data_IF_811058822478
#
_entry.id   IF_811058822478
#
_cell.length_a   1.000
_cell.length_b   1.000
_cell.length_c   1.000
_cell.angle_alpha   90.00
_cell.angle_beta   90.00
_cell.angle_gamma   90.00
#
_symmetry.space_group_name_H-M   'P 1'
#
loop_
_entity.id
_entity.type
_entity.pdbx_description
1 polymer ?
#
# COMPACT_ATOMS: atom_id res chain seq x y z
N UNK A 1 28.72 -5.74 -7.59
CA UNK A 1 28.02 -5.39 -6.40
C UNK A 1 27.02 -5.63 -6.39
N UNK A 2 25.94 -5.40 -6.88
CA UNK A 2 24.67 -5.64 -7.18
C UNK A 2 23.95 -7.40 -6.17
N UNK A 3 24.32 -7.72 -6.94
CA UNK A 3 24.40 -9.54 -7.16
C UNK A 3 24.49 -10.14 -5.60
N UNK A 4 26.29 -9.06 -5.04
CA UNK A 4 26.10 -9.36 -3.36
C UNK A 4 25.18 -9.36 -2.36
N UNK A 5 25.05 -7.35 -3.13
CA UNK A 5 23.90 -6.84 -2.00
C UNK A 5 22.70 -7.78 -2.20
N UNK A 6 22.24 -8.22 -3.32
CA UNK A 6 20.55 -8.74 -2.88
C UNK A 6 21.23 -10.15 -2.26
N UNK A 7 22.16 -10.92 -2.28
CA UNK A 7 22.65 -12.31 -1.79
C UNK A 7 22.39 -11.73 0.25
N UNK A 8 23.46 -10.40 0.40
CA UNK A 8 23.86 -10.56 1.64
C UNK A 8 22.03 -9.87 2.19
N UNK A 9 20.95 -8.98 1.47
CA UNK A 9 19.64 -8.90 2.32
C UNK A 9 19.09 -10.14 2.31
N UNK A 10 18.86 -11.39 1.41
CA UNK A 10 18.36 -12.31 1.62
C UNK A 10 19.02 -13.30 2.55
N UNK A 11 20.37 -13.18 2.93
CA UNK A 11 20.45 -14.56 4.32
C UNK A 11 20.36 -13.34 5.44
N UNK A 12 20.39 -12.10 4.93
CA UNK A 12 19.66 -10.71 6.43
C UNK A 12 18.44 -11.77 6.75
N UNK A 13 17.15 -11.53 5.73
CA UNK A 13 16.17 -11.69 5.91
C UNK A 13 16.17 -13.39 6.22
N UNK A 14 16.52 -14.18 5.68
CA UNK A 14 16.26 -15.23 6.50
C UNK A 14 16.84 -15.68 7.98
N UNK A 15 18.16 -15.01 8.26
CA UNK A 15 18.66 -15.11 9.47
C UNK A 15 17.87 -14.50 10.52
N UNK A 16 16.84 -13.39 10.16
CA UNK A 16 15.86 -12.52 11.05
C UNK A 16 14.75 -13.56 11.35
N UNK A 17 14.46 -14.80 10.69
CA UNK A 17 12.94 -15.47 10.53
C UNK A 17 13.45 -17.32 11.86
N UNK A 18 14.93 -16.77 12.06
CA UNK A 18 15.61 -17.91 13.47
C UNK A 18 15.43 -17.91 14.50
N UNK A 19 14.30 -17.06 14.90
CA UNK A 19 14.41 -17.26 16.12
C UNK A 19 13.14 -18.35 16.41
N UNK A 20 13.51 -18.98 18.34
CA UNK A 20 12.46 -20.01 18.74
C UNK A 20 11.45 -19.81 19.18
N UNK A 21 10.26 -21.05 19.23
CA UNK A 21 9.26 -20.66 20.29
C UNK A 21 7.63 -20.12 19.19
N UNK A 22 6.56 -21.23 18.95
CA UNK A 22 5.88 -21.61 18.26
C UNK A 22 4.91 -20.55 18.56
N UNK A 23 4.78 -19.25 18.42
CA UNK A 23 3.81 -18.06 18.07
C UNK A 23 3.89 -18.17 16.89
N UNK A 24 2.47 -17.30 16.46
CA UNK A 24 1.83 -17.22 15.18
C UNK A 24 2.47 -16.17 14.50
N UNK A 25 3.46 -16.74 13.45
CA UNK A 25 4.69 -15.76 13.37
C UNK A 25 4.14 -15.40 11.67
N UNK A 26 3.12 -15.46 10.96
CA UNK A 26 2.86 -15.10 9.45
C UNK A 26 1.32 -14.84 9.15
N UNK A 27 1.19 -13.89 9.10
CA UNK A 27 -0.43 -13.50 8.45
C UNK A 27 -0.02 -13.10 7.16
N UNK A 28 -1.37 -13.05 6.51
CA UNK A 28 -1.90 -12.80 5.24
C UNK A 28 -3.29 -11.98 5.30
N UNK A 29 -3.37 -10.37 4.52
CA UNK A 29 -4.09 -9.25 4.86
C UNK A 29 -5.00 -9.45 3.45
N UNK A 30 -5.84 -8.98 3.73
CA UNK A 30 -6.56 -8.15 2.66
C UNK A 30 -7.25 -6.89 3.31
N UNK A 31 -7.34 -6.08 2.68
CA UNK A 31 -7.91 -4.65 3.18
C UNK A 31 -9.48 -4.65 2.13
N UNK A 32 -10.05 -4.57 2.91
CA UNK A 32 -11.54 -4.07 1.92
C UNK A 32 -11.93 -3.13 1.64
N UNK A 33 -11.13 -2.01 2.03
CA UNK A 33 -11.79 -0.36 1.76
C UNK A 33 -11.34 -0.59 0.41
N UNK A 34 -9.99 -1.41 -0.24
CA UNK A 34 -9.49 -1.67 -1.31
C UNK A 34 -10.38 -2.06 -2.70
N UNK A 35 -10.77 -3.69 -2.33
CA UNK A 35 -12.09 -4.13 -3.19
C UNK A 35 -13.39 -3.24 -3.62
N UNK A 36 -13.45 -1.89 -2.85
CA UNK A 36 -14.54 -1.13 -3.27
C UNK A 36 -14.19 -0.55 -4.49
N UNK A 37 -12.33 -0.36 -4.56
CA UNK A 37 -12.48 0.70 -5.42
C UNK A 37 -11.46 -0.49 -6.75
N UNK A 38 -11.97 -1.27 -6.66
CA UNK A 38 -11.57 -2.53 -7.43
C UNK A 38 -9.87 -2.54 -7.52
N UNK A 39 -9.31 -2.06 -6.61
CA UNK A 39 -7.76 -2.50 -6.49
C UNK A 39 -7.74 -3.88 -5.80
N UNK A 40 -6.49 -4.69 -6.65
CA UNK A 40 -6.03 -6.07 -6.33
C UNK A 40 -5.15 -5.49 -4.93
N UNK A 41 -5.48 -5.84 -3.59
CA UNK A 41 -4.52 -5.77 -2.47
C UNK A 41 -3.82 -7.09 -1.78
N UNK A 42 -2.65 -6.75 -1.40
CA UNK A 42 -2.62 -8.10 -0.27
C UNK A 42 -1.11 -7.43 0.21
N UNK A 43 -1.47 -8.30 1.68
CA UNK A 43 -0.42 -7.94 2.65
C UNK A 43 -0.22 -8.89 3.52
N UNK A 44 1.27 -8.92 3.74
CA UNK A 44 1.79 -10.38 4.82
C UNK A 44 2.94 -9.71 5.60
N UNK A 45 2.44 -10.28 7.10
CA UNK A 45 3.02 -9.58 8.14
C UNK A 45 3.51 -10.36 8.81
N UNK A 46 4.76 -10.62 9.43
CA UNK A 46 5.69 -11.22 10.45
C UNK A 46 5.85 -10.68 11.59
N UNK A 47 5.98 -11.56 12.74
CA UNK A 47 6.18 -11.22 13.92
C UNK A 47 7.95 -11.35 14.16
N UNK A 48 8.44 -10.45 14.25
CA UNK A 48 9.59 -10.34 14.62
C UNK A 48 9.99 -10.27 15.91
N UNK A 49 9.40 -9.82 17.08
CA UNK A 49 9.62 -10.22 18.21
C UNK A 49 7.97 -10.04 18.62
N UNK A 50 8.19 -9.87 20.27
CA UNK A 50 6.83 -10.02 21.29
C UNK A 50 5.96 -9.36 20.71
N UNK A 51 6.38 -7.67 20.62
CA UNK A 51 5.42 -6.85 20.26
C UNK A 51 5.90 -5.73 18.96
N UNK A 52 6.58 -6.77 18.04
CA UNK A 52 7.03 -5.95 16.64
C UNK A 52 6.96 -6.58 15.80
N UNK A 53 5.57 -6.13 15.06
CA UNK A 53 5.86 -7.00 13.06
C UNK A 53 6.13 -6.16 12.08
N UNK A 54 6.60 -6.90 11.21
CA UNK A 54 7.51 -6.15 10.07
C UNK A 54 5.60 -6.68 8.79
N UNK A 55 5.23 -5.80 7.98
CA UNK A 55 4.22 -6.10 6.88
C UNK A 55 4.81 -5.30 5.98
N UNK A 56 4.29 -6.33 4.96
CA UNK A 56 4.42 -5.70 3.47
C UNK A 56 3.43 -6.00 2.77
N UNK A 57 2.98 -4.48 2.03
CA UNK A 57 1.90 -4.30 1.70
C UNK A 57 1.68 -3.84 0.02
N UNK A 58 1.05 -4.88 -1.07
CA UNK A 58 1.10 -4.73 -2.77
C UNK A 58 -0.02 -4.55 -2.79
N UNK A 59 -0.58 -3.19 -3.89
CA UNK A 59 -1.51 -2.78 -3.69
C UNK A 59 -1.83 -2.54 -5.57
N UNK A 60 -2.45 -3.14 -6.24
CA UNK A 60 -2.36 -2.82 -7.91
C UNK A 60 -3.67 -3.03 -8.43
N UNK A 61 -3.51 -1.81 -9.24
CA UNK A 61 -5.00 -1.83 -10.07
C UNK A 61 -4.53 -1.65 -11.71
N UNK A 62 -4.86 -2.94 -12.56
CA UNK A 62 -4.91 -2.41 -13.73
C UNK A 62 -5.99 -2.39 -14.95
N UNK A 63 -6.86 -1.08 -14.23
CA UNK A 63 -8.01 -0.94 -14.86
C UNK A 63 -8.09 -0.32 -16.01
N UNK A 64 -8.63 -0.40 -17.37
CA UNK A 64 -8.74 0.73 -18.30
C UNK A 64 -10.21 0.27 -18.76
N UNK A 65 -10.95 1.47 -18.40
CA UNK A 65 -12.27 1.64 -18.77
C UNK A 65 -12.55 2.65 -20.30
N UNK A 66 -13.85 2.68 -20.62
CA UNK A 66 -14.15 3.43 -22.14
C UNK A 66 -13.59 4.40 -22.11
N UNK A 67 -13.80 4.92 -22.85
CA UNK A 67 -12.93 5.93 -23.59
C UNK A 67 -11.50 6.68 -23.06
N UNK A 68 -10.84 5.35 -22.80
CA UNK A 68 -9.45 5.72 -22.58
C UNK A 68 -9.63 6.14 -20.77
N UNK A 69 -9.92 6.05 -20.46
CA UNK A 69 -10.23 6.03 -18.69
C UNK A 69 -9.31 5.30 -17.99
N UNK A 70 -7.97 5.75 -17.81
CA UNK A 70 -7.07 4.71 -16.69
C UNK A 70 -6.73 4.77 -15.50
N UNK A 71 -7.16 3.75 -14.56
CA UNK A 71 -6.87 3.35 -13.28
C UNK A 71 -5.93 2.81 -13.08
N UNK A 72 -4.88 3.15 -13.52
CA UNK A 72 -3.86 1.87 -13.41
C UNK A 72 -2.73 2.50 -12.03
N UNK A 73 -2.20 1.38 -11.25
CA UNK A 73 -1.80 2.10 -9.69
C UNK A 73 -0.88 0.78 -9.59
N UNK A 74 0.44 0.91 -9.12
CA UNK A 74 0.60 -0.64 -8.72
C UNK A 74 1.68 0.08 -7.17
N UNK A 75 1.49 -0.10 -6.21
CA UNK A 75 2.71 0.50 -4.98
C UNK A 75 2.81 -0.84 -4.07
N UNK A 76 3.63 -0.74 -3.36
CA UNK A 76 4.14 -1.51 -2.86
C UNK A 76 3.92 -0.40 -0.64
N UNK A 77 3.94 -0.85 0.22
CA UNK A 77 4.10 -0.17 1.18
C UNK A 77 4.49 -1.28 2.41
N UNK A 78 5.86 -1.14 2.86
CA UNK A 78 6.25 -1.72 3.91
C UNK A 78 6.30 -0.75 5.41
N UNK A 79 5.97 -2.17 6.42
CA UNK A 79 5.49 -1.07 7.62
C UNK A 79 6.05 -1.82 8.60
N UNK A 80 6.36 -0.92 9.63
CA UNK A 80 7.31 -1.34 10.94
C UNK A 80 6.25 -1.40 12.05
N UNK A 81 5.61 -2.27 12.50
CA UNK A 81 4.66 -2.05 13.52
C UNK A 81 5.27 -2.36 15.24
N UNK A 82 4.63 -1.32 15.97
CA UNK A 82 5.10 -1.93 17.56
C UNK A 82 3.40 -1.81 18.18
N UNK A 83 3.22 -2.82 18.57
CA UNK A 83 2.56 -3.62 19.85
C UNK A 83 2.10 -3.18 20.37
N UNK A 84 1.01 -2.31 21.80
CA UNK A 84 1.10 -2.19 23.09
C UNK A 84 1.13 -3.78 24.14
N UNK A 85 0.71 -4.74 23.63
CA UNK A 85 0.43 -5.98 24.54
C UNK A 85 1.22 -7.06 23.75
N UNK A 86 0.62 -7.62 22.82
CA UNK A 86 1.67 -8.47 21.72
C UNK A 86 1.12 -8.56 20.48
N UNK A 87 1.86 -9.16 19.74
CA UNK A 87 1.95 -9.09 18.04
C UNK A 87 0.19 -9.66 17.72
N UNK A 88 -0.13 -9.42 16.67
CA UNK A 88 -1.66 -9.67 16.47
C UNK A 88 -2.64 -9.07 17.30
N UNK A 89 -2.56 -8.27 18.18
CA UNK A 89 -3.58 -8.25 19.22
C UNK A 89 -3.90 -6.97 19.73
N UNK A 90 -4.84 -6.46 19.54
CA UNK A 90 -5.34 -5.24 19.69
C UNK A 90 -4.37 -3.43 19.58
N UNK A 91 -4.05 -2.73 20.18
CA UNK A 91 -3.84 -1.16 19.33
C UNK A 91 -2.06 -1.73 19.26
N UNK A 92 -1.75 -1.28 18.09
CA UNK A 92 -0.53 -0.66 17.99
C UNK A 92 -0.28 0.58 16.75
N UNK A 93 0.74 0.73 17.15
CA UNK A 93 1.57 2.07 15.70
C UNK A 93 2.16 1.68 15.23
N UNK A 94 2.42 2.42 13.80
CA UNK A 94 2.65 2.08 12.70
C UNK A 94 4.06 3.10 11.77
N UNK A 95 5.10 2.92 11.60
CA UNK A 95 5.74 3.59 10.49
C UNK A 95 5.55 3.09 9.21
N UNK A 96 5.51 3.71 7.86
CA UNK A 96 5.71 3.47 6.84
C UNK A 96 6.16 3.58 5.63
N UNK A 97 6.87 3.22 4.91
CA UNK A 97 7.18 3.26 3.78
C UNK A 97 5.99 3.30 2.61
N UNK A 98 5.76 3.97 1.54
CA UNK A 98 5.34 4.04 0.34
C UNK A 98 5.91 4.63 -0.86
N UNK A 99 5.64 3.52 -2.06
CA UNK A 99 6.05 4.02 -3.47
C UNK A 99 5.55 3.09 -4.62
N UNK A 100 5.41 3.72 -5.48
CA UNK A 100 5.01 3.03 -6.73
C UNK A 100 4.57 3.74 -8.10
N UNK A 101 3.88 3.19 -8.92
CA UNK A 101 3.43 3.97 -10.51
C UNK A 101 2.18 4.25 -10.10
N UNK A 102 1.60 4.98 -11.16
CA UNK A 102 0.25 5.45 -11.01
C UNK A 102 0.36 5.78 -12.79
N UNK A 103 -0.81 5.86 -12.96
CA UNK A 103 -1.77 6.51 -15.00
C UNK A 103 -3.19 6.45 -14.62
N UNK A 104 -3.25 7.57 -14.34
CA UNK A 104 -4.69 8.27 -13.83
C UNK A 104 -5.23 9.21 -15.28
N UNK A 105 -6.29 9.05 -15.74
CA UNK A 105 -7.24 9.93 -16.44
C UNK A 105 -8.46 9.92 -16.82
N UNK A 106 -9.11 10.91 -16.91
CA UNK A 106 -10.39 10.87 -17.33
C UNK A 106 -11.44 10.21 -16.28
N UNK A 107 -11.00 9.77 -15.10
CA UNK A 107 -11.76 8.96 -14.03
C UNK A 107 -11.03 9.51 -12.86
N UNK A 108 -12.16 9.84 -12.17
CA UNK A 108 -11.89 9.43 -10.57
C UNK A 108 -11.93 8.00 -9.86
N UNK A 109 -11.70 7.57 -8.60
CA UNK A 109 -11.89 6.51 -8.14
C UNK A 109 -13.61 6.13 -8.51
N UNK A 110 -14.61 5.56 -8.61
CA UNK A 110 -15.66 5.33 -8.60
C UNK A 110 -16.85 5.37 -9.80
N UNK A 111 -16.08 5.44 -11.10
CA UNK A 111 -16.32 5.93 -12.38
C UNK A 111 -17.18 7.40 -11.97
N UNK A 112 -16.72 8.27 -11.26
CA UNK A 112 -16.81 9.30 -11.47
C UNK A 112 -15.93 10.33 -12.48
N UNK A 113 -17.02 10.60 -13.11
CA UNK A 113 -15.82 11.72 -15.12
C UNK A 113 -15.98 13.28 -13.94
N UNK A 114 -14.57 13.57 -13.72
CA UNK A 114 -14.94 14.95 -13.33
C UNK A 114 -14.99 16.13 -14.33
N UNK A 115 -15.07 17.28 -13.98
CA UNK A 115 -15.72 18.15 -15.41
C UNK A 115 -14.63 18.49 -16.21
N UNK A 116 -14.70 18.32 -17.44
CA UNK A 116 -14.16 18.49 -19.02
C UNK A 116 -12.95 19.49 -18.53
N UNK A 117 -13.00 20.75 -17.20
CA UNK A 117 -11.90 21.29 -17.43
C UNK A 117 -10.96 21.10 -16.28
N UNK A 118 -11.04 19.90 -15.50
CA UNK A 118 -10.44 19.43 -14.69
C UNK A 118 -9.48 17.78 -14.98
N UNK A 119 -9.46 17.13 -14.42
CA UNK A 119 -8.67 15.65 -14.30
C UNK A 119 -9.04 14.79 -15.12
N UNK A 120 -10.55 15.26 -15.72
CA UNK A 120 -10.93 14.54 -16.69
C UNK A 120 -10.23 14.56 -18.18
N UNK A 121 -9.77 16.13 -18.55
CA UNK A 121 -9.08 16.00 -19.83
C UNK A 121 -7.39 15.78 -20.22
N UNK A 122 -7.04 15.69 -18.47
CA UNK A 122 -5.64 15.21 -19.02
C UNK A 122 -5.48 14.23 -18.11
N UNK A 123 -4.15 13.27 -19.08
CA UNK A 123 -3.88 11.61 -18.22
C UNK A 123 -2.23 12.07 -17.93
N UNK A 124 -2.51 11.72 -16.31
CA UNK A 124 -1.13 11.81 -15.38
C UNK A 124 -0.29 10.41 -15.00
N UNK A 125 1.32 10.32 -15.24
CA UNK A 125 1.78 9.28 -15.55
C UNK A 125 2.57 9.83 -14.74
N UNK A 126 3.34 8.53 -13.26
CA UNK A 126 4.12 9.11 -12.91
C UNK A 126 4.48 8.22 -11.90
N UNK A 127 5.26 8.46 -10.74
CA UNK A 127 5.99 7.43 -10.19
C UNK A 127 5.45 8.87 -8.56
N UNK A 128 5.09 8.05 -7.45
CA UNK A 128 4.90 8.10 -5.76
C UNK A 128 5.86 7.75 -5.55
N UNK A 129 6.47 8.73 -3.63
CA UNK A 129 7.43 7.88 -2.49
C UNK A 129 6.78 8.64 -1.90
N UNK A 130 6.77 8.09 -0.50
CA UNK A 130 6.24 8.42 0.53
C UNK A 130 6.54 7.95 1.84
N UNK A 131 6.51 8.66 3.16
CA UNK A 131 6.61 8.02 4.57
C UNK A 131 5.47 8.58 5.32
N UNK A 132 5.34 7.78 6.36
CA UNK A 132 4.28 8.19 7.71
C UNK A 132 3.91 7.27 8.48
N UNK A 133 3.13 6.86 9.41
CA UNK A 133 2.44 6.99 10.68
C UNK A 133 1.22 6.59 10.67
N UNK A 134 0.98 5.46 11.70
CA UNK A 134 -0.55 5.15 11.46
C UNK A 134 -0.65 4.56 13.13
N UNK A 135 -2.07 4.23 12.98
CA UNK A 135 -2.28 3.95 14.34
C UNK A 135 -3.53 2.90 13.87
N UNK A 136 -3.91 1.60 14.62
CA UNK A 136 -4.36 0.52 14.18
C UNK A 136 -5.11 -0.38 15.59
N UNK A 137 -6.11 -0.91 15.51
CA UNK A 137 -6.41 -1.94 16.44
C UNK A 137 -7.07 -3.12 15.94
N UNK A 138 -6.50 -4.31 16.05
CA UNK A 138 -7.04 -5.13 15.43
C UNK A 138 -7.57 -6.46 16.81
N UNK A 139 -8.89 -6.95 16.58
CA UNK A 139 -9.35 -7.54 16.77
C UNK A 139 -9.17 -9.32 16.45
N UNK A 140 -9.25 -10.37 17.62
CA UNK A 140 -9.55 -11.61 17.32
C UNK A 140 -10.21 -11.98 17.35
N UNK A 141 -10.77 -12.61 16.08
CA UNK A 141 -12.33 -13.01 15.39
C UNK A 141 -12.26 -14.57 15.68
N UNK A 142 -11.16 -15.19 15.88
CA UNK A 142 -11.26 -16.53 16.15
C UNK A 142 -9.49 -17.06 16.22
N UNK A 143 -9.23 -18.49 15.94
CA UNK A 143 -8.16 -19.40 16.03
C UNK A 143 -7.35 -18.47 14.92
N UNK A 144 -7.18 -18.19 14.07
CA UNK A 144 -6.94 -17.69 12.90
C UNK A 144 -7.07 -16.34 12.35
N UNK A 145 -8.71 -16.20 12.47
CA UNK A 145 -8.64 -14.77 11.75
C UNK A 145 -8.87 -13.58 12.61
N UNK A 146 -8.55 -12.34 11.99
CA UNK A 146 -8.42 -11.13 13.10
C UNK A 146 -9.05 -10.72 11.95
N UNK A 147 -10.12 -8.88 12.45
CA UNK A 147 -9.84 -8.51 11.91
C UNK A 147 -9.12 -7.01 12.12
N UNK A 148 -8.87 -5.95 11.28
CA UNK A 148 -8.31 -4.55 11.99
C UNK A 148 -8.76 -3.59 11.59
N UNK A 149 -8.83 -2.72 11.67
CA UNK A 149 -9.04 -1.45 11.33
C UNK A 149 -7.68 -0.48 11.67
N UNK A 150 -7.20 0.52 10.72
CA UNK A 150 -6.05 1.15 10.28
C UNK A 150 -5.99 2.69 10.14
N UNK A 151 -5.68 3.70 10.65
CA UNK A 151 -5.61 4.86 9.75
C UNK A 151 -4.22 5.38 9.80
N UNK A 152 -3.27 5.48 8.85
CA UNK A 152 -2.43 6.41 8.69
C UNK A 152 -2.16 8.25 8.39
N UNK A 153 -1.52 8.87 8.39
CA UNK A 153 -1.09 10.15 7.52
C UNK A 153 0.25 10.36 7.87
N UNK A 154 0.74 10.93 6.47
CA UNK A 154 2.33 10.79 6.20
C UNK A 154 2.18 11.95 4.72
N UNK A 155 3.54 11.82 4.28
CA UNK A 155 4.01 12.77 3.13
C UNK A 155 4.62 12.10 2.08
N UNK A 156 3.84 12.38 0.71
CA UNK A 156 3.95 11.67 -0.46
C UNK A 156 4.60 12.70 -1.71
N UNK A 157 5.71 12.62 -1.83
CA UNK A 157 6.29 13.16 -3.25
C UNK A 157 5.84 12.20 -4.64
N UNK A 158 5.14 13.13 -5.53
CA UNK A 158 4.85 12.93 -6.91
C UNK A 158 5.60 13.52 -7.81
N UNK A 159 6.00 12.62 -8.52
CA UNK A 159 6.63 13.02 -9.58
C UNK A 159 6.24 12.40 -11.31
N UNK A 160 5.73 13.51 -12.02
CA UNK A 160 4.45 12.75 -13.28
C UNK A 160 5.20 13.62 -14.27
N UNK A 161 4.58 13.01 -15.46
CA UNK A 161 4.35 13.69 -17.05
C UNK A 161 2.91 13.74 -17.08
N UNK A 162 2.02 15.05 -18.06
CA UNK A 162 0.78 15.54 -17.98
C UNK A 162 0.93 15.35 -19.30
N UNK A 163 -0.10 14.47 -19.54
CA UNK A 163 -0.42 14.09 -21.25
C UNK A 163 -1.97 14.74 -21.69
N UNK A 164 -2.02 14.65 -23.40
CA UNK A 164 -3.48 14.83 -23.12
C UNK A 164 -4.53 14.00 -22.98
N UNK A 165 -5.93 13.75 -22.74
CA UNK A 165 -6.12 13.06 -22.83
C UNK A 165 -7.24 12.57 -23.75
N UNK A 166 -6.04 11.37 -24.66
CA UNK A 166 -6.54 10.64 -25.78
C UNK A 166 -5.93 8.93 -25.75
N UNK A 167 -6.16 8.08 -26.77
CA UNK A 167 -5.11 7.24 -26.39
C UNK A 167 -3.90 7.44 -27.30
N UNK A 168 -3.43 8.00 -27.94
CA UNK A 168 -2.01 8.74 -28.01
C UNK A 168 -2.43 9.85 -28.15
N UNK A 169 -2.27 10.89 -26.71
CA UNK A 169 -2.17 12.36 -26.63
C UNK A 169 -0.38 12.94 -26.57
N UNK A 170 0.02 13.96 -27.03
CA UNK A 170 1.12 14.51 -26.41
C UNK A 170 1.54 14.83 -25.05
N UNK A 171 2.68 14.55 -24.88
CA UNK A 171 3.23 15.47 -24.00
C UNK A 171 3.07 16.80 -23.17
N UNK A 172 2.11 16.87 -22.71
CA UNK A 172 1.92 18.55 -22.14
C UNK A 172 2.84 19.50 -21.02
N UNK A 173 3.45 18.06 -20.78
CA UNK A 173 5.49 18.98 -19.88
C UNK A 173 5.33 18.03 -18.45
N UNK A 174 5.91 17.83 -17.84
CA UNK A 174 6.29 17.31 -16.53
C UNK A 174 5.92 18.01 -15.03
N UNK A 175 5.91 17.77 -13.84
CA UNK A 175 5.47 18.18 -12.74
C UNK A 175 5.68 17.48 -11.75
N UNK A 176 5.80 18.14 -10.64
CA UNK A 176 6.03 17.44 -9.20
C UNK A 176 4.86 18.02 -7.79
N UNK A 177 4.66 17.33 -7.40
CA UNK A 177 3.61 17.84 -6.34
C UNK A 177 4.10 16.88 -5.17
N UNK A 178 3.95 17.65 -3.77
CA UNK A 178 3.89 17.07 -2.59
C UNK A 178 2.87 17.05 -2.06
N UNK A 179 2.43 15.96 -1.49
CA UNK A 179 0.91 15.89 -0.34
C UNK A 179 1.77 15.62 0.95
N UNK A 180 0.65 15.98 1.73
CA UNK A 180 0.29 15.98 3.30
C UNK A 180 -0.88 15.57 3.74
N UNK A 181 -1.10 14.80 3.96
CA UNK A 181 -2.51 13.85 4.46
C UNK A 181 -2.34 12.55 4.94
N UNK A 182 -3.86 12.01 4.84
CA UNK A 182 -3.87 10.90 4.91
C UNK A 182 -3.39 9.84 3.73
N UNK A 183 -2.36 9.01 4.54
CA UNK A 183 -1.72 7.76 3.85
C UNK A 183 -1.71 6.22 3.84
N UNK A 184 -2.89 5.73 5.01
CA UNK A 184 -2.93 4.83 5.03
C UNK A 184 -4.61 5.10 5.75
N UNK A 185 -5.89 3.51 5.01
CA UNK A 185 -6.68 3.80 5.98
C UNK A 185 -6.89 2.22 5.08
N UNK A 186 -7.52 1.55 6.65
CA UNK A 186 -8.19 0.01 6.06
C UNK A 186 -9.09 -0.40 7.06
N UNK A 187 -9.76 -1.36 6.71
CA UNK A 187 -10.45 -2.28 7.24
C UNK A 187 -9.78 -3.89 6.87
N UNK A 188 -8.96 -4.51 7.10
CA UNK A 188 -8.19 -5.59 6.57
C UNK A 188 -8.87 -6.86 7.37
N UNK A 189 -9.19 -7.88 6.37
CA UNK A 189 -9.06 -9.33 6.84
C UNK A 189 -7.99 -9.93 7.17
N UNK A 190 -7.34 -10.60 8.13
CA UNK A 190 -5.98 -11.14 8.59
C UNK A 190 -6.53 -12.65 8.73
N UNK A 191 -5.74 -13.52 8.08
CA UNK A 191 -5.53 -14.98 8.31
C UNK A 191 -3.83 -15.02 9.36
N UNK A 192 -4.23 -15.87 9.78
CA UNK A 192 -2.64 -16.15 10.87
C UNK A 192 -2.68 -17.54 10.05
N UNK A 193 -1.68 -17.60 9.99
CA UNK A 193 -0.42 -18.75 9.12
C UNK A 193 0.17 -19.17 10.45
N UNK A 194 0.25 -20.83 10.38
CA UNK A 194 0.70 -21.87 11.25
C UNK A 194 1.90 -22.44 11.06
#
# INVERSE_FOLDING_TARGET
MRKNFTIFMITLLVSLLSGTASAQRLAVKSNLLYDITSTINLGVEYEVAPRWTLEMSANYNPWSFSDNKKMKLWMLQPEARYWLCSGFSGHFFGAHLLGGEFNYGGMLPFGITPSSSGLGSKRYQGWMAGVGIGYGYNWVLGKRWNLEATLGVGYIHFGYDRFECKTCGDKLGSGSKNYLGPTKAGISLIYIIK
#
